data_IF_214185090198
#
_entry.id   IF_214185090198
#
_cell.length_a   1.000
_cell.length_b   1.000
_cell.length_c   1.000
_cell.angle_alpha   90.00
_cell.angle_beta   90.00
_cell.angle_gamma   90.00
#
_symmetry.space_group_name_H-M   'P 1'
#
loop_
_entity.id
_entity.type
_entity.pdbx_description
1 polymer ?
#
# COMPACT_ATOMS: atom_id res chain seq x y z
N UNK A 1 14.43 -19.64 -1.40
CA UNK A 1 13.75 -18.43 -0.93
C UNK A 1 12.97 -18.84 0.42
N UNK A 2 13.43 -17.83 1.04
CA UNK A 2 12.84 -18.34 2.39
C UNK A 2 11.06 -17.83 2.51
N UNK A 3 10.76 -18.39 3.53
CA UNK A 3 9.05 -18.03 4.35
C UNK A 3 9.00 -16.84 4.39
N UNK A 4 9.99 -15.99 4.69
CA UNK A 4 9.79 -14.54 5.33
C UNK A 4 9.28 -13.65 4.02
N UNK A 5 9.98 -13.98 2.70
CA UNK A 5 9.62 -13.20 1.73
C UNK A 5 8.35 -13.61 0.96
N UNK A 6 7.84 -14.46 1.63
CA UNK A 6 6.29 -14.59 1.05
C UNK A 6 5.33 -13.91 2.07
N UNK A 7 4.74 -12.70 1.86
CA UNK A 7 3.61 -12.09 2.95
C UNK A 7 2.21 -12.68 2.40
N UNK A 8 1.37 -12.83 2.99
CA UNK A 8 0.01 -13.36 2.49
C UNK A 8 -0.94 -12.30 2.17
N UNK A 9 -1.77 -12.33 1.52
CA UNK A 9 -2.22 -11.10 0.81
C UNK A 9 -3.23 -10.17 1.80
N UNK A 10 -3.67 -11.04 3.01
CA UNK A 10 -4.31 -9.95 4.42
C UNK A 10 -2.94 -9.30 4.57
N UNK A 11 -1.76 -9.75 4.76
CA UNK A 11 -0.80 -9.14 5.43
C UNK A 11 -0.53 -7.34 4.41
N UNK A 12 -0.71 -7.81 3.05
CA UNK A 12 -0.50 -6.64 2.17
C UNK A 12 -1.96 -5.66 2.27
N UNK A 13 -3.01 -5.88 2.63
CA UNK A 13 -4.09 -5.47 2.82
C UNK A 13 -3.71 -4.98 3.64
N UNK A 14 -3.04 -5.41 5.03
CA UNK A 14 -3.17 -4.63 6.33
C UNK A 14 -1.72 -3.33 6.35
N UNK A 15 -1.12 -3.59 5.21
CA UNK A 15 0.04 -2.73 5.08
C UNK A 15 -0.59 -1.58 4.23
N UNK A 16 -1.41 -1.60 3.28
CA UNK A 16 -2.44 -0.67 2.39
C UNK A 16 -2.98 -0.07 3.43
N UNK A 17 -3.71 -0.34 4.36
CA UNK A 17 -4.40 0.37 5.40
C UNK A 17 -3.54 0.85 6.48
N UNK A 18 -2.75 1.02 7.02
CA UNK A 18 -1.84 1.57 7.56
C UNK A 18 -1.05 2.88 6.74
N UNK A 19 -1.28 2.45 5.47
CA UNK A 19 -0.49 3.50 4.64
C UNK A 19 -1.65 4.38 4.49
N UNK A 20 -3.12 3.92 4.43
CA UNK A 20 -3.83 4.90 4.55
C UNK A 20 -3.95 5.91 5.97
N UNK A 21 -4.54 5.41 6.82
CA UNK A 21 -4.31 5.79 8.13
C UNK A 21 -3.03 6.84 8.22
N UNK A 22 -1.90 6.69 7.77
CA UNK A 22 -0.49 7.85 7.69
C UNK A 22 -0.98 8.88 7.02
N UNK A 23 -1.55 8.45 6.29
CA UNK A 23 -1.96 9.83 5.20
C UNK A 23 -2.97 10.27 5.63
N UNK A 24 -3.96 10.02 6.26
CA UNK A 24 -4.99 10.47 6.72
C UNK A 24 -4.31 11.53 8.24
N UNK A 25 -3.49 10.69 8.64
CA UNK A 25 -3.14 11.24 9.71
C UNK A 25 -2.01 13.04 9.53
N UNK A 26 -1.49 13.00 7.97
CA UNK A 26 -0.51 13.62 7.61
C UNK A 26 -1.77 14.71 7.19
N UNK A 27 -2.57 14.88 7.07
CA UNK A 27 -3.66 15.38 6.34
C UNK A 27 -5.11 16.13 7.09
N UNK A 28 -4.87 15.19 8.01
CA UNK A 28 -5.97 16.35 8.93
C UNK A 28 -5.78 17.29 9.34
N UNK A 29 -4.57 17.92 9.96
CA UNK A 29 -3.94 19.39 10.03
C UNK A 29 -3.62 20.32 9.44
N UNK A 30 -3.43 20.19 7.98
CA UNK A 30 -3.05 20.40 7.15
C UNK A 30 -4.20 21.17 6.09
N UNK A 31 -4.40 22.38 5.48
CA UNK A 31 -5.56 23.09 4.25
C UNK A 31 -4.25 22.65 3.14
N UNK A 32 -5.09 22.67 2.06
CA UNK A 32 -4.51 23.20 0.47
C UNK A 32 -3.47 23.72 0.29
N UNK A 33 -3.19 25.03 0.99
CA UNK A 33 -1.98 26.11 0.84
C UNK A 33 -1.41 25.38 1.98
N UNK A 34 -1.19 24.94 3.19
CA UNK A 34 -0.22 24.74 4.06
C UNK A 34 0.33 23.80 3.25
N UNK A 35 -0.56 22.94 2.34
CA UNK A 35 0.42 21.55 2.28
C UNK A 35 1.19 21.65 1.10
N UNK A 36 1.00 22.61 0.11
CA UNK A 36 1.76 23.36 -1.24
C UNK A 36 2.72 23.80 -0.98
N UNK A 37 2.99 24.23 0.83
CA UNK A 37 3.80 24.58 1.21
C UNK A 37 4.67 23.83 2.26
N UNK A 38 4.38 22.45 1.83
CA UNK A 38 5.18 21.59 3.01
C UNK A 38 5.48 20.51 2.31
N UNK A 39 6.86 20.70 1.68
CA UNK A 39 8.11 19.52 1.23
C UNK A 39 7.55 18.06 2.12
N UNK A 40 7.69 18.27 3.25
CA UNK A 40 8.16 17.29 4.04
C UNK A 40 7.06 16.61 4.37
N UNK A 41 5.94 17.41 4.41
CA UNK A 41 4.42 16.57 4.29
C UNK A 41 3.66 16.21 2.90
N UNK A 42 4.58 16.66 2.01
CA UNK A 42 4.37 16.17 0.76
C UNK A 42 4.83 14.88 0.62
N UNK A 43 6.35 14.96 0.36
CA UNK A 43 7.00 13.78 0.35
C UNK A 43 6.43 12.72 1.16
N UNK A 44 6.62 12.64 2.53
CA UNK A 44 5.96 11.61 3.14
C UNK A 44 4.52 11.10 2.52
N UNK A 45 3.17 11.89 2.20
CA UNK A 45 2.22 11.14 1.06
C UNK A 45 2.79 10.78 0.18
N UNK A 46 3.38 10.81 -0.59
CA UNK A 46 3.96 10.25 -2.04
C UNK A 46 4.65 8.81 -1.31
N UNK A 47 5.25 8.71 -0.10
CA UNK A 47 5.79 7.84 0.05
C UNK A 47 4.86 6.93 0.14
N UNK A 48 3.81 7.23 1.75
CA UNK A 48 2.93 6.41 1.52
C UNK A 48 2.02 5.84 0.49
N UNK A 49 1.83 6.33 -0.65
CA UNK A 49 1.42 5.91 -1.97
C UNK A 49 1.89 4.85 -2.78
N UNK A 50 3.42 5.16 -2.60
CA UNK A 50 4.21 4.19 -2.98
C UNK A 50 4.15 3.03 -2.04
N UNK A 51 4.68 2.69 -0.68
CA UNK A 51 3.87 1.80 -0.27
C UNK A 51 2.44 1.16 -0.57
N UNK A 52 1.32 1.72 -0.67
CA UNK A 52 0.25 1.37 -1.30
C UNK A 52 0.33 0.69 -2.89
N UNK A 53 0.90 1.50 -3.60
CA UNK A 53 1.53 0.82 -5.00
C UNK A 53 1.99 -0.54 -5.33
N UNK A 54 2.97 -0.62 -4.24
CA UNK A 54 3.98 -1.80 -3.87
C UNK A 54 3.40 -3.03 -3.39
N UNK A 55 2.45 -2.48 -2.37
CA UNK A 55 1.81 -3.51 -2.00
C UNK A 55 0.19 -4.61 -2.69
N UNK A 56 -0.19 -3.43 -3.78
CA UNK A 56 -1.17 -3.70 -4.50
C UNK A 56 -0.69 -4.73 -5.61
N UNK A 57 0.53 -4.31 -6.01
CA UNK A 57 1.32 -4.98 -7.02
C UNK A 57 1.56 -6.78 -6.72
N UNK A 58 1.82 -6.73 -5.27
CA UNK A 58 1.77 -8.19 -4.54
C UNK A 58 1.37 -8.56 -5.00
N UNK A 59 -0.13 -8.27 -4.26
CA UNK A 59 -1.49 -8.70 -4.40
C UNK A 59 -1.71 -9.18 -5.79
N UNK A 60 -1.66 -8.74 -6.46
CA UNK A 60 -2.28 -8.88 -7.81
C UNK A 60 -0.81 -9.74 -8.13
N UNK A 61 0.23 -10.04 -7.81
CA UNK A 61 0.98 -10.82 -8.30
C UNK A 61 0.52 -12.29 -7.75
N UNK A 62 0.25 -12.68 -6.20
CA UNK A 62 -0.33 -13.56 -5.39
C UNK A 62 -1.56 -14.14 -6.02
N UNK A 63 -3.11 -12.84 -6.43
CA UNK A 63 -3.78 -13.30 -7.22
C UNK A 63 -3.09 -14.02 -8.62
N UNK A 64 -2.62 -13.70 -9.22
CA UNK A 64 -2.39 -14.16 -10.64
C UNK A 64 -1.99 -15.73 -10.65
N UNK A 65 -0.65 -15.95 -9.60
CA UNK A 65 -0.18 -17.24 -8.70
C UNK A 65 -1.36 -18.09 -8.52
N UNK A 66 -2.17 -17.59 -7.65
CA UNK A 66 -3.04 -18.16 -6.99
C UNK A 66 -4.22 -19.12 -8.13
N UNK A 67 -4.40 -18.19 -9.32
CA UNK A 67 -5.38 -17.99 -10.41
C UNK A 67 -4.50 -19.65 -11.26
N UNK A 68 -3.36 -19.27 -11.35
CA UNK A 68 -2.64 -20.62 -12.12
C UNK A 68 -2.70 -21.74 -11.07
N UNK A 69 -2.75 -21.55 -10.30
CA UNK A 69 -2.46 -22.84 -9.36
C UNK A 69 -4.13 -23.84 -9.21
N UNK A 70 -5.11 -22.99 -9.78
CA UNK A 70 -5.88 -23.39 -8.89
C UNK A 70 -7.16 -22.66 -10.47
N UNK A 71 -6.58 -23.45 -11.38
CA UNK A 71 -7.95 -23.19 -12.58
C UNK A 71 -9.16 -23.68 -12.75
N UNK A 72 -9.58 -24.11 -11.44
CA UNK A 72 -10.82 -24.52 -11.21
C UNK A 72 -11.63 -23.60 -10.29
N UNK A 73 -11.02 -22.64 -10.23
CA UNK A 73 -11.60 -21.77 -9.35
C UNK A 73 -12.06 -20.11 -10.25
N UNK A 74 -13.11 -19.47 -10.32
CA UNK A 74 -13.41 -18.33 -11.11
C UNK A 74 -13.13 -17.14 -10.83
#
# INVERSE_FOLDING_TARGET
>A
MSKANVLRIPDYLEHILEAIERIDRYLADTDEVAFLNDQKTQDAVVRNFEVIGEAAHNVELYHAAFATSHPEVP
#
